data_IF_427007375276
#
_entry.id   IF_427007375276
#
_cell.length_a   1.000
_cell.length_b   1.000
_cell.length_c   1.000
_cell.angle_alpha   90.00
_cell.angle_beta   90.00
_cell.angle_gamma   90.00
#
_symmetry.space_group_name_H-M   'P 1'
#
loop_
_entity.id
_entity.type
_entity.pdbx_description
1 polymer ?
#
# COMPACT_ATOMS: atom_id res chain seq x y z
N UNK A 1 -30.58 -8.09 35.23
CA UNK A 1 -28.76 -7.59 35.70
C UNK A 1 -27.86 -7.45 34.96
N UNK A 2 -27.78 -6.43 33.92
CA UNK A 2 -27.18 -5.13 34.22
C UNK A 2 -26.14 -5.22 33.68
N UNK A 3 -25.47 -4.58 32.61
CA UNK A 3 -25.01 -3.30 32.10
C UNK A 3 -23.46 -3.22 32.38
N UNK A 4 -22.87 -3.51 31.25
CA UNK A 4 -22.54 -1.95 30.80
C UNK A 4 -21.39 -1.33 31.39
N UNK A 5 -20.28 -1.61 31.05
CA UNK A 5 -19.33 -0.10 31.31
C UNK A 5 -18.35 0.11 29.94
N UNK A 6 -18.79 1.14 29.40
CA UNK A 6 -17.99 1.56 28.06
C UNK A 6 -17.53 2.96 28.58
N UNK A 7 -15.80 3.15 28.82
CA UNK A 7 -15.44 4.58 28.56
C UNK A 7 -13.88 4.27 28.28
N UNK A 8 -13.17 4.57 26.94
CA UNK A 8 -13.31 5.88 26.53
C UNK A 8 -12.81 6.28 26.91
N UNK A 9 -10.89 6.60 26.16
CA UNK A 9 -9.96 7.60 26.91
C UNK A 9 -9.34 7.58 25.32
N UNK A 10 -9.30 8.89 24.57
CA UNK A 10 -9.18 9.39 23.40
C UNK A 10 -7.22 9.55 23.38
N UNK A 11 -6.61 9.49 22.10
CA UNK A 11 -6.23 10.23 21.48
C UNK A 11 -5.09 11.73 22.17
N UNK A 12 -3.81 11.40 21.76
CA UNK A 12 -2.92 12.86 21.69
C UNK A 12 -1.58 11.89 21.28
N UNK A 13 -0.35 11.71 20.40
CA UNK A 13 -0.03 13.16 19.60
C UNK A 13 0.25 13.15 18.45
N UNK A 14 -0.02 13.51 17.89
CA UNK A 14 0.73 13.74 16.59
C UNK A 14 1.86 15.00 16.98
N UNK A 15 3.18 15.13 16.19
CA UNK A 15 3.62 16.02 15.76
C UNK A 15 5.36 16.27 16.19
N UNK A 16 5.88 16.32 14.99
CA UNK A 16 7.21 16.57 15.07
C UNK A 16 7.57 17.15 13.35
N UNK A 17 7.52 18.56 13.31
CA UNK A 17 7.73 19.60 12.19
C UNK A 17 9.00 18.92 11.65
N UNK A 18 9.18 18.53 9.89
CA UNK A 18 9.55 19.66 9.11
C UNK A 18 11.06 20.96 9.04
N UNK A 19 11.55 20.97 7.64
CA UNK A 19 12.47 21.97 7.10
C UNK A 19 13.64 21.39 7.24
N UNK A 20 14.38 21.27 6.06
CA UNK A 20 14.97 22.48 5.24
C UNK A 20 15.28 21.80 3.83
N UNK A 21 15.05 23.27 3.19
CA UNK A 21 15.09 23.48 1.98
C UNK A 21 16.22 24.90 2.11
N UNK A 22 16.95 24.41 1.12
CA UNK A 22 18.24 25.37 0.82
C UNK A 22 18.35 25.56 -0.52
N UNK A 23 17.52 26.75 -1.20
CA UNK A 23 17.91 27.94 -2.15
C UNK A 23 19.79 27.94 -2.12
N UNK A 24 19.97 28.07 -4.05
CA UNK A 24 20.83 28.94 -4.19
C UNK A 24 21.25 28.83 -6.25
N UNK A 25 20.78 30.24 -6.46
CA UNK A 25 20.71 30.30 -8.13
C UNK A 25 22.47 30.45 -8.48
N UNK A 26 22.60 30.67 -9.83
CA UNK A 26 23.61 31.07 -10.32
C UNK A 26 23.57 31.49 -11.91
N UNK A 27 23.20 32.58 -12.26
CA UNK A 27 22.87 33.00 -13.58
C UNK A 27 24.09 33.33 -14.68
N UNK A 28 23.80 32.53 -15.73
CA UNK A 28 24.80 33.25 -16.70
C UNK A 28 24.45 33.46 -18.38
N UNK A 29 23.37 34.70 -18.74
CA UNK A 29 23.70 34.87 -19.66
C UNK A 29 24.69 34.83 -20.85
N UNK A 30 24.55 34.22 -22.26
CA UNK A 30 24.65 35.57 -23.88
C UNK A 30 24.20 34.62 -24.80
N UNK A 31 23.98 35.82 -25.55
CA UNK A 31 23.06 35.61 -26.43
C UNK A 31 24.38 35.12 -27.92
N UNK A 32 23.51 34.78 -28.76
CA UNK A 32 24.04 35.21 -30.22
C UNK A 32 23.16 34.24 -31.33
N UNK A 33 22.55 34.53 -32.38
CA UNK A 33 21.82 34.74 -33.65
C UNK A 33 22.30 34.37 -34.88
N UNK A 34 22.17 33.18 -35.38
CA UNK A 34 22.45 33.00 -37.11
C UNK A 34 21.54 32.15 -37.48
N UNK A 35 20.60 32.89 -38.15
CA UNK A 35 20.13 32.09 -39.28
C UNK A 35 20.58 31.14 -40.60
N UNK A 36 20.31 30.18 -40.86
CA UNK A 36 20.16 30.09 -42.57
C UNK A 36 19.56 28.81 -42.38
N UNK A 37 19.02 28.27 -43.61
CA UNK A 37 17.94 27.88 -44.36
C UNK A 37 18.46 27.02 -45.02
N UNK A 38 18.15 25.36 -45.51
CA UNK A 38 18.14 24.28 -46.05
C UNK A 38 18.76 23.54 -46.00
N UNK A 39 18.43 21.99 -46.13
CA UNK A 39 17.17 21.12 -46.75
C UNK A 39 17.34 20.04 -46.02
N UNK A 40 16.48 19.16 -46.32
CA UNK A 40 15.77 18.14 -46.56
C UNK A 40 16.92 17.14 -46.50
N UNK A 41 17.25 16.20 -45.26
CA UNK A 41 17.45 14.54 -44.95
C UNK A 41 16.68 13.76 -44.40
N UNK A 42 15.85 13.03 -45.15
CA UNK A 42 15.22 12.02 -44.31
C UNK A 42 16.64 11.20 -43.54
N UNK A 43 16.50 10.97 -42.16
CA UNK A 43 17.13 10.06 -41.66
C UNK A 43 15.91 9.52 -40.43
N UNK A 44 15.86 8.03 -41.04
CA UNK A 44 14.83 7.10 -40.07
C UNK A 44 16.11 6.76 -39.08
N UNK A 45 15.83 7.45 -38.01
CA UNK A 45 16.29 6.93 -36.80
C UNK A 45 15.15 6.17 -35.77
N UNK A 46 15.06 4.74 -35.71
CA UNK A 46 13.73 4.09 -35.53
C UNK A 46 13.65 4.16 -33.97
N UNK A 47 13.46 5.43 -32.89
CA UNK A 47 12.88 5.61 -32.05
C UNK A 47 11.93 5.61 -31.97
N UNK A 48 10.89 4.90 -31.92
CA UNK A 48 9.44 5.50 -31.85
C UNK A 48 9.20 6.13 -30.60
N UNK A 49 9.29 7.30 -30.88
CA UNK A 49 8.80 8.61 -30.19
C UNK A 49 7.41 8.55 -30.61
N UNK A 50 6.70 7.83 -30.12
CA UNK A 50 4.86 7.09 -30.21
C UNK A 50 4.45 9.10 -30.42
N UNK A 51 4.36 9.06 -31.77
CA UNK A 51 3.10 10.34 -31.86
C UNK A 51 2.28 10.48 -30.39
N UNK A 52 2.21 11.95 -30.01
CA UNK A 52 1.06 12.02 -28.81
C UNK A 52 -0.29 11.95 -29.20
N UNK A 53 -1.04 11.05 -28.65
CA UNK A 53 -2.37 10.65 -28.69
C UNK A 53 -3.30 12.01 -28.95
N UNK A 54 -3.00 12.97 -28.28
CA UNK A 54 -3.44 14.45 -28.41
C UNK A 54 -3.24 15.05 -29.99
N UNK A 55 -1.88 14.95 -30.37
CA UNK A 55 -1.89 15.63 -31.85
C UNK A 55 -2.50 14.34 -32.55
N UNK A 56 -2.59 13.32 -32.06
CA UNK A 56 -3.17 12.23 -33.84
C UNK A 56 -4.82 12.83 -33.62
N UNK A 57 -5.39 12.80 -32.31
CA UNK A 57 -6.60 13.25 -31.73
C UNK A 57 -7.06 14.47 -32.71
N UNK A 58 -6.10 15.49 -33.01
CA UNK A 58 -6.41 16.90 -32.96
C UNK A 58 -6.34 16.71 -34.72
N UNK A 59 -5.03 16.36 -35.03
CA UNK A 59 -5.26 15.81 -36.54
C UNK A 59 -6.70 15.17 -37.31
N UNK A 60 -6.86 14.26 -36.30
CA UNK A 60 -7.90 13.14 -36.81
C UNK A 60 -9.00 14.05 -37.41
N UNK A 61 -9.53 15.03 -35.95
CA UNK A 61 -10.66 15.91 -35.82
C UNK A 61 -10.72 16.75 -36.50
N UNK A 62 -9.51 18.04 -37.47
CA UNK A 62 -9.45 19.02 -38.00
C UNK A 62 -9.96 18.67 -39.64
N UNK A 63 -8.81 16.78 -39.33
CA UNK A 63 -9.38 16.70 -41.13
C UNK A 63 -10.89 15.86 -41.45
N UNK A 64 -11.22 15.90 -40.68
CA UNK A 64 -13.05 15.33 -40.26
C UNK A 64 -13.41 16.24 -40.52
N UNK A 65 -13.76 17.29 -39.65
CA UNK A 65 -14.75 18.98 -39.96
C UNK A 65 -13.87 19.40 -41.79
N UNK A 66 -12.84 19.56 -42.15
CA UNK A 66 -12.68 19.95 -43.51
C UNK A 66 -12.88 18.72 -44.22
N UNK A 67 -13.07 17.62 -44.27
CA UNK A 67 -14.00 16.61 -45.02
C UNK A 67 -15.30 16.83 -45.02
N UNK A 68 -16.00 17.28 -43.79
CA UNK A 68 -17.10 18.08 -43.74
C UNK A 68 -17.94 18.86 -44.66
N UNK A 69 -17.22 19.83 -44.49
CA UNK A 69 -17.48 21.58 -44.74
C UNK A 69 -17.29 21.16 -45.97
N UNK A 70 -16.17 20.53 -46.75
CA UNK A 70 -16.05 19.96 -48.24
C UNK A 70 -17.15 19.30 -48.61
N UNK A 71 -17.84 18.63 -48.25
CA UNK A 71 -18.75 17.71 -48.34
C UNK A 71 -20.62 18.68 -48.58
N UNK A 72 -20.01 19.83 -48.32
CA UNK A 72 -21.49 21.51 -47.97
C UNK A 72 -20.89 22.34 -49.02
N UNK A 73 -20.78 21.38 -50.39
CA UNK A 73 -20.60 22.19 -51.99
C UNK A 73 -21.34 24.07 -51.69
N UNK A 74 -20.74 24.84 -52.25
CA UNK A 74 -21.97 25.77 -52.69
C UNK A 74 -22.84 25.40 -54.03
N UNK A 75 -22.31 24.47 -54.85
CA UNK A 75 -23.49 23.92 -55.81
C UNK A 75 -24.81 23.46 -55.54
N UNK A 76 -24.17 22.54 -54.48
CA UNK A 76 -25.65 21.94 -53.61
C UNK A 76 -26.38 22.44 -53.07
N UNK A 77 -25.86 23.97 -52.70
CA UNK A 77 -26.71 24.78 -51.69
C UNK A 77 -27.22 25.70 -52.66
N UNK A 78 -27.04 26.25 -54.02
CA UNK A 78 -27.64 27.13 -55.23
C UNK A 78 -28.64 26.18 -55.60
N UNK A 79 -28.69 24.98 -55.71
CA UNK A 79 -29.40 23.84 -56.74
C UNK A 79 -30.70 24.01 -55.62
N UNK A 80 -30.20 23.68 -54.57
CA UNK A 80 -31.57 23.65 -53.49
C UNK A 80 -32.66 24.78 -53.22
N UNK A 81 -31.81 26.26 -53.43
CA UNK A 81 -32.36 27.37 -53.25
C UNK A 81 -32.32 28.63 -54.72
N UNK A 82 -32.14 27.70 -55.97
CA UNK A 82 -32.59 28.53 -56.81
C UNK A 82 -33.01 29.58 -57.43
N UNK A 83 -34.44 29.69 -56.88
CA UNK A 83 -35.13 30.79 -56.72
C UNK A 83 -34.78 32.05 -56.10
N UNK A 84 -33.91 31.94 -55.03
CA UNK A 84 -33.08 33.39 -54.35
C UNK A 84 -31.89 33.02 -55.51
N UNK A 85 -31.12 32.31 -55.63
CA UNK A 85 -29.85 32.60 -56.33
C UNK A 85 -30.12 33.46 -57.49
N UNK A 86 -31.30 33.29 -58.48
CA UNK A 86 -31.19 33.55 -59.64
C UNK A 86 -31.36 35.04 -59.66
N UNK A 87 -32.08 35.45 -58.27
CA UNK A 87 -32.34 36.92 -58.00
C UNK A 87 -31.00 38.24 -57.22
N UNK A 88 -30.25 37.07 -56.66
CA UNK A 88 -29.26 37.86 -56.34
C UNK A 88 -27.98 36.93 -55.86
N UNK A 89 -27.75 36.65 -57.17
CA UNK A 89 -26.10 35.63 -57.02
C UNK A 89 -24.88 36.04 -56.46
N UNK A 90 -24.84 37.26 -56.04
CA UNK A 90 -23.98 37.94 -55.15
C UNK A 90 -24.48 37.73 -53.42
N UNK A 91 -25.37 38.01 -53.74
CA UNK A 91 -25.93 37.92 -51.52
C UNK A 91 -26.05 36.57 -51.40
N UNK A 92 -26.34 35.86 -52.18
CA UNK A 92 -26.34 34.22 -51.71
C UNK A 92 -25.00 33.40 -51.92
N UNK A 93 -24.18 34.09 -52.57
CA UNK A 93 -22.75 33.49 -52.00
C UNK A 93 -22.18 33.84 -51.10
N UNK A 94 -22.20 35.93 -50.51
CA UNK A 94 -21.99 35.88 -49.34
C UNK A 94 -22.76 35.22 -47.86
N UNK A 95 -23.72 35.21 -47.91
CA UNK A 95 -24.71 33.90 -47.27
C UNK A 95 -24.21 32.75 -46.83
N UNK A 96 -24.03 31.97 -48.01
CA UNK A 96 -23.12 30.63 -47.68
C UNK A 96 -21.74 30.44 -47.37
N UNK A 97 -21.23 32.05 -47.69
CA UNK A 97 -19.49 32.07 -47.10
C UNK A 97 -19.72 32.17 -45.35
N UNK A 98 -20.72 33.12 -45.10
CA UNK A 98 -21.35 33.27 -43.45
C UNK A 98 -21.74 31.98 -42.89
N UNK A 99 -22.41 31.26 -43.67
CA UNK A 99 -22.83 30.17 -43.29
C UNK A 99 -21.67 28.69 -42.75
N UNK A 100 -20.68 29.00 -43.87
CA UNK A 100 -19.63 28.13 -43.61
C UNK A 100 -18.83 28.04 -42.56
N UNK A 101 -18.06 29.48 -42.72
CA UNK A 101 -17.84 30.24 -41.06
C UNK A 101 -18.17 29.96 -40.01
N UNK A 102 -19.53 30.15 -39.88
CA UNK A 102 -20.16 30.36 -38.76
C UNK A 102 -20.41 28.84 -37.97
N UNK A 103 -20.76 27.93 -39.29
CA UNK A 103 -20.78 26.24 -38.88
C UNK A 103 -19.41 25.99 -38.41
N UNK A 104 -17.97 26.27 -39.22
CA UNK A 104 -16.86 25.81 -39.17
C UNK A 104 -16.35 26.26 -37.26
N UNK A 105 -16.84 27.51 -37.37
CA UNK A 105 -16.39 27.86 -36.28
C UNK A 105 -17.22 27.55 -34.87
N UNK A 106 -18.40 27.13 -34.97
CA UNK A 106 -19.50 26.58 -33.61
C UNK A 106 -18.94 25.23 -33.56
N UNK A 107 -18.80 24.67 -34.53
CA UNK A 107 -17.81 23.00 -34.66
C UNK A 107 -16.63 22.99 -33.83
N UNK A 108 -15.78 23.89 -34.27
CA UNK A 108 -14.47 23.82 -33.45
C UNK A 108 -14.77 24.88 -32.17
N UNK A 109 -15.10 25.44 -31.52
CA UNK A 109 -15.61 25.89 -30.63
C UNK A 109 -16.83 24.58 -29.71
N UNK A 110 -17.25 24.08 -30.50
CA UNK A 110 -17.85 23.06 -29.25
C UNK A 110 -16.83 21.96 -29.03
N UNK A 111 -15.86 21.40 -30.44
CA UNK A 111 -14.78 20.66 -29.85
C UNK A 111 -13.98 21.10 -28.70
N UNK A 112 -13.48 22.56 -29.23
CA UNK A 112 -12.71 22.79 -28.12
C UNK A 112 -13.15 22.56 -26.64
N UNK A 113 -14.59 23.11 -26.23
CA UNK A 113 -15.12 23.12 -25.19
C UNK A 113 -14.89 21.21 -24.57
N UNK A 114 -15.68 20.42 -25.21
CA UNK A 114 -15.31 19.19 -25.00
C UNK A 114 -14.04 18.72 -24.55
N UNK A 115 -13.16 19.06 -25.39
CA UNK A 115 -11.36 18.92 -24.77
C UNK A 115 -11.28 18.93 -23.35
N UNK A 116 -12.09 20.50 -23.48
CA UNK A 116 -11.41 21.12 -22.03
C UNK A 116 -12.63 20.08 -20.67
N UNK A 117 -13.66 20.13 -20.92
CA UNK A 117 -14.78 19.74 -20.10
C UNK A 117 -14.63 18.18 -19.66
N UNK A 118 -13.95 17.64 -20.85
CA UNK A 118 -13.18 15.92 -20.86
C UNK A 118 -11.84 15.97 -20.33
N UNK A 119 -11.45 16.98 -19.52
CA UNK A 119 -9.71 17.25 -19.57
C UNK A 119 -9.38 16.41 -20.57
N UNK A 120 -9.92 15.92 -21.81
CA UNK A 120 -8.90 14.98 -22.63
C UNK A 120 -7.40 15.49 -22.55
N UNK A 121 -7.09 16.24 -23.01
CA UNK A 121 -5.71 16.06 -22.95
C UNK A 121 -4.90 15.84 -21.64
N UNK A 122 -5.39 15.68 -20.33
CA UNK A 122 -4.44 15.51 -19.09
C UNK A 122 -4.69 13.74 -19.41
N UNK A 123 -6.40 12.96 -19.51
CA UNK A 123 -6.49 11.77 -19.98
C UNK A 123 -5.33 11.20 -20.91
N UNK A 124 -5.57 11.81 -22.12
CA UNK A 124 -4.18 11.38 -23.52
C UNK A 124 -2.72 11.28 -23.27
N UNK A 125 -2.59 12.43 -22.40
CA UNK A 125 -0.78 12.77 -22.14
C UNK A 125 -0.66 11.40 -20.53
N UNK A 126 -1.48 10.91 -19.50
CA UNK A 126 -1.27 10.02 -18.38
C UNK A 126 -1.54 8.68 -19.47
N UNK A 127 -2.18 8.29 -20.45
CA UNK A 127 -2.31 7.12 -21.04
C UNK A 127 -1.13 6.90 -21.71
N UNK A 128 -0.42 8.08 -22.52
CA UNK A 128 0.99 8.39 -23.20
C UNK A 128 1.85 7.78 -21.83
N UNK A 129 2.01 8.15 -20.85
CA UNK A 129 2.88 7.81 -19.72
C UNK A 129 2.59 6.74 -19.52
N UNK A 130 1.50 5.87 -18.84
CA UNK A 130 1.58 4.38 -18.51
C UNK A 130 1.72 3.17 -19.54
N UNK A 131 0.91 3.61 -20.93
CA UNK A 131 2.19 2.71 -21.73
C UNK A 131 3.38 2.80 -22.14
N UNK A 132 4.22 4.33 -21.39
CA UNK A 132 5.80 4.27 -21.52
C UNK A 132 6.07 3.37 -20.40
N UNK A 133 5.46 3.47 -19.34
CA UNK A 133 5.90 2.91 -18.04
C UNK A 133 5.32 1.26 -18.22
N UNK A 134 4.80 1.04 -19.19
CA UNK A 134 4.38 -0.78 -19.38
C UNK A 134 5.34 -1.19 -20.51
N UNK A 135 5.52 -0.39 -20.91
CA UNK A 135 6.42 -1.15 -22.17
C UNK A 135 7.55 -1.82 -21.84
N UNK A 136 7.88 -2.27 -20.21
CA UNK A 136 8.95 -3.00 -20.60
C UNK A 136 8.29 -4.62 -19.53
N UNK A 137 6.84 -4.96 -19.31
CA UNK A 137 6.11 -5.64 -18.93
C UNK A 137 5.39 -6.34 -20.21
N UNK A 138 6.18 -7.85 -20.22
CA UNK A 138 5.90 -8.66 -21.32
C UNK A 138 4.81 -9.26 -21.37
N UNK A 139 4.02 -9.21 -20.19
CA UNK A 139 3.36 -9.99 -19.57
C UNK A 139 1.51 -9.51 -19.76
N UNK A 140 0.66 -10.02 -19.97
CA UNK A 140 -0.68 -9.47 -20.49
C UNK A 140 -1.33 -8.83 -19.29
N UNK A 141 -1.54 -7.61 -19.39
CA UNK A 141 -1.81 -6.85 -18.75
C UNK A 141 -3.51 -7.13 -17.81
N UNK A 142 -3.53 -7.41 -16.33
CA UNK A 142 -4.41 -7.71 -16.06
C UNK A 142 -5.77 -6.86 -16.24
N UNK A 143 -7.01 -7.63 -16.37
CA UNK A 143 -8.15 -7.25 -16.61
C UNK A 143 -9.31 -7.85 -15.83
N UNK A 144 -10.62 -6.55 -15.29
CA UNK A 144 -11.09 -7.39 -14.58
C UNK A 144 -12.02 -8.63 -15.20
N UNK A 145 -12.00 -10.09 -14.44
CA UNK A 145 -12.55 -11.16 -14.60
C UNK A 145 -13.92 -10.90 -14.95
N UNK A 146 -14.51 -9.97 -14.44
CA UNK A 146 -16.70 -9.66 -14.37
C UNK A 146 -17.36 -10.64 -13.27
N UNK A 147 -16.12 -11.31 -12.18
CA UNK A 147 -16.57 -11.75 -11.52
C UNK A 147 -15.92 -10.97 -9.68
N UNK A 148 -16.71 -10.10 -9.65
CA UNK A 148 -16.40 -9.14 -8.61
C UNK A 148 -15.82 -9.60 -7.44
N UNK A 149 -15.68 -10.94 -6.78
CA UNK A 149 -15.50 -11.11 -5.55
C UNK A 149 -13.93 -11.74 -6.14
N UNK A 150 -13.44 -12.37 -7.08
CA UNK A 150 -12.27 -12.49 -7.83
C UNK A 150 -11.33 -10.99 -7.93
N UNK A 151 -11.84 -10.63 -8.28
CA UNK A 151 -11.25 -9.27 -8.52
C UNK A 151 -10.83 -8.28 -7.36
N UNK A 152 -11.73 -8.60 -6.69
CA UNK A 152 -11.82 -8.08 -4.99
C UNK A 152 -10.66 -9.01 -4.31
N UNK A 153 -10.46 -10.57 -4.13
CA UNK A 153 -9.53 -11.22 -3.84
C UNK A 153 -8.27 -10.99 -4.62
N UNK A 154 -7.72 -10.76 -5.38
CA UNK A 154 -6.99 -10.27 -6.29
C UNK A 154 -6.24 -9.04 -5.84
N UNK A 155 -7.12 -8.21 -5.71
CA UNK A 155 -6.27 -6.56 -4.78
C UNK A 155 -6.39 -6.86 -3.29
N UNK A 156 -6.75 -7.22 -2.88
CA UNK A 156 -6.78 -7.77 -1.17
C UNK A 156 -5.59 -8.99 -0.90
N UNK A 157 -5.46 -9.61 -1.95
CA UNK A 157 -4.18 -10.92 -1.19
C UNK A 157 -2.78 -10.07 -0.97
N UNK A 158 -2.39 -8.88 -1.20
CA UNK A 158 -1.27 -8.15 -1.12
C UNK A 158 -0.70 -8.02 0.21
N UNK A 159 -2.08 -7.38 1.12
CA UNK A 159 -2.16 -7.65 2.43
C UNK A 159 -2.64 -8.26 3.17
N UNK A 160 -3.21 -9.15 2.98
CA UNK A 160 -2.87 -10.52 3.67
C UNK A 160 -1.72 -11.11 3.33
N UNK A 161 -1.12 -11.36 2.76
CA UNK A 161 0.18 -11.93 2.84
C UNK A 161 1.00 -11.11 3.49
N UNK A 162 1.42 -9.40 3.57
CA UNK A 162 1.98 -8.86 4.11
C UNK A 162 1.36 -9.23 5.92
N UNK A 163 -0.37 -9.55 6.33
CA UNK A 163 -0.39 -9.66 7.63
C UNK A 163 0.09 -10.76 8.16
N UNK A 164 -0.01 -12.04 7.56
CA UNK A 164 0.04 -13.29 7.66
C UNK A 164 1.66 -13.42 8.00
N UNK A 165 2.40 -12.47 6.81
CA UNK A 165 3.99 -12.78 7.20
C UNK A 165 4.64 -12.31 8.73
N UNK A 166 3.82 -10.96 9.13
CA UNK A 166 3.89 -10.18 10.45
C UNK A 166 3.47 -10.87 11.53
N UNK A 167 2.07 -11.66 11.06
CA UNK A 167 1.93 -13.08 12.59
C UNK A 167 2.41 -13.88 12.71
N UNK A 168 3.30 -14.56 11.73
CA UNK A 168 4.17 -15.91 11.80
C UNK A 168 5.35 -14.97 12.78
N UNK A 169 5.77 -14.10 12.12
CA UNK A 169 6.77 -13.72 12.97
C UNK A 169 7.07 -13.52 14.49
N UNK A 170 5.82 -12.90 14.68
CA UNK A 170 5.32 -12.46 16.41
C UNK A 170 5.44 -13.73 17.04
N UNK A 171 4.51 -15.10 16.43
CA UNK A 171 4.06 -15.75 16.65
C UNK A 171 5.11 -16.67 17.20
N UNK A 172 6.56 -16.79 16.35
CA UNK A 172 7.89 -17.82 16.34
C UNK A 172 8.06 -16.89 17.82
N UNK A 173 8.21 -15.88 18.10
CA UNK A 173 9.07 -15.04 18.97
C UNK A 173 8.34 -15.50 20.26
N UNK A 174 6.88 -15.30 20.56
CA UNK A 174 6.52 -15.63 21.45
C UNK A 174 6.86 -17.45 21.57
N UNK A 175 6.67 -17.83 20.87
CA UNK A 175 7.22 -19.67 21.02
C UNK A 175 8.13 -19.81 21.28
N UNK A 176 9.14 -19.13 20.66
CA UNK A 176 10.47 -19.08 21.86
C UNK A 176 10.78 -18.60 22.83
N UNK A 177 10.17 -17.55 23.19
CA UNK A 177 10.31 -17.12 24.64
C UNK A 177 9.46 -17.96 25.66
N UNK A 178 8.22 -18.59 24.86
CA UNK A 178 7.41 -19.60 25.97
C UNK A 178 8.29 -20.74 26.55
N UNK A 179 8.91 -21.16 25.13
CA UNK A 179 9.75 -22.52 25.71
C UNK A 179 11.34 -22.10 26.39
N UNK A 180 11.45 -21.41 26.22
CA UNK A 180 12.46 -20.65 27.55
C UNK A 180 12.14 -20.88 28.65
N UNK A 181 10.77 -19.73 28.80
CA UNK A 181 10.31 -20.05 30.14
C UNK A 181 9.92 -21.53 30.47
N UNK A 182 9.26 -22.15 30.21
CA UNK A 182 8.88 -23.96 30.07
C UNK A 182 10.08 -23.86 30.45
N UNK A 183 11.55 -24.12 30.55
CA UNK A 183 12.45 -25.07 30.23
C UNK A 183 13.03 -24.13 31.97
N UNK A 184 12.99 -22.98 32.28
CA UNK A 184 13.07 -22.13 33.51
C UNK A 184 12.31 -23.07 34.23
N UNK A 185 11.06 -22.71 34.51
CA UNK A 185 10.25 -23.64 35.07
C UNK A 185 10.73 -24.98 35.68
N UNK A 186 10.70 -25.94 34.45
CA UNK A 186 11.23 -27.08 35.02
C UNK A 186 12.55 -26.94 35.57
N UNK A 187 12.88 -26.80 35.35
CA UNK A 187 14.62 -26.45 36.08
C UNK A 187 14.62 -25.70 37.53
N UNK A 188 13.45 -24.86 37.50
CA UNK A 188 13.18 -24.55 38.83
C UNK A 188 12.59 -25.19 40.13
N UNK A 189 11.25 -26.15 39.15
CA UNK A 189 10.99 -27.43 40.12
C UNK A 189 11.70 -28.63 40.35
N UNK A 190 12.47 -29.19 39.54
CA UNK A 190 13.53 -29.82 39.78
C UNK A 190 14.41 -29.26 40.91
N UNK A 191 14.98 -28.05 40.93
CA UNK A 191 15.58 -27.39 42.09
C UNK A 191 15.00 -27.82 43.69
N UNK A 192 13.55 -27.53 43.80
CA UNK A 192 12.76 -27.81 44.78
C UNK A 192 12.58 -29.14 45.22
N UNK A 193 12.44 -29.79 44.39
CA UNK A 193 12.29 -31.43 44.40
C UNK A 193 13.71 -31.84 45.13
N UNK A 194 14.54 -31.30 44.37
CA UNK A 194 15.85 -31.62 45.26
C UNK A 194 16.10 -31.25 46.51
N UNK A 195 15.74 -29.87 47.03
CA UNK A 195 15.94 -29.44 48.30
C UNK A 195 14.92 -30.27 49.15
N UNK A 196 13.38 -30.45 48.45
CA UNK A 196 12.18 -30.74 49.35
C UNK A 196 13.03 -32.37 50.06
N UNK A 197 14.05 -33.06 48.85
CA UNK A 197 13.95 -34.62 49.43
C UNK A 197 15.41 -34.37 50.40
N UNK A 198 15.96 -33.50 49.99
CA UNK A 198 17.45 -33.17 51.26
C UNK A 198 17.27 -32.48 52.73
N UNK A 199 15.90 -31.93 53.04
CA UNK A 199 15.39 -31.89 54.08
C UNK A 199 15.06 -32.97 54.39
N UNK A 200 13.92 -33.69 54.08
CA UNK A 200 13.13 -35.02 54.58
C UNK A 200 13.93 -35.70 55.11
N UNK A 201 14.94 -36.19 53.99
CA UNK A 201 16.36 -36.77 54.15
C UNK A 201 16.68 -36.16 55.81
N UNK A 202 17.61 -34.83 55.62
CA UNK A 202 18.17 -33.85 57.41
C UNK A 202 16.87 -34.33 58.34
N UNK A 203 16.03 -34.38 58.08
CA UNK A 203 14.69 -34.36 59.25
C UNK A 203 14.58 -36.31 59.55
N UNK A 204 14.67 -37.07 58.73
CA UNK A 204 14.73 -38.28 59.27
C UNK A 204 16.05 -38.68 59.84
N UNK A 205 16.94 -38.42 59.39
CA UNK A 205 18.45 -38.30 60.66
C UNK A 205 18.36 -38.00 61.48
N UNK A 206 17.80 -36.53 61.63
CA UNK A 206 17.57 -35.90 62.96
C UNK A 206 16.41 -36.75 63.94
N UNK A 207 15.35 -37.39 63.82
CA UNK A 207 14.13 -38.09 64.21
C UNK A 207 14.96 -39.24 64.46
N UNK A 208 15.87 -40.17 63.88
CA UNK A 208 16.83 -41.43 64.05
C UNK A 208 17.49 -41.24 65.28
N UNK A 209 18.36 -39.89 65.09
CA UNK A 209 19.43 -39.78 66.37
C UNK A 209 18.43 -39.09 67.76
N UNK A 210 17.21 -38.24 67.45
CA UNK A 210 16.57 -38.40 68.80
C UNK A 210 15.81 -39.58 69.32
N UNK A 211 15.79 -40.56 68.78
CA UNK A 211 15.09 -41.59 69.36
C UNK A 211 16.03 -42.72 69.99
N UNK A 212 17.69 -42.28 68.79
CA UNK A 212 18.84 -42.93 69.70
C UNK A 212 19.32 -42.76 71.20
N UNK A 213 18.78 -41.31 71.00
CA UNK A 213 19.31 -40.39 72.29
C UNK A 213 18.08 -40.64 73.83
N UNK A 214 16.81 -40.43 73.25
CA UNK A 214 15.75 -41.20 74.09
C UNK A 214 16.15 -42.38 74.39
N UNK A 215 16.35 -43.45 73.74
CA UNK A 215 16.62 -45.03 73.94
C UNK A 215 17.81 -45.05 75.12
N UNK A 216 19.14 -44.41 75.11
CA UNK A 216 20.30 -44.15 76.10
C UNK A 216 19.83 -43.00 77.05
N UNK A 217 19.19 -42.22 77.21
CA UNK A 217 18.52 -41.94 78.65
C UNK A 217 17.71 -42.51 79.12
N UNK A 218 16.76 -43.64 78.37
CA UNK A 218 16.50 -44.77 79.33
C UNK A 218 16.90 -45.68 79.71
N UNK A 219 17.72 -45.88 79.40
CA UNK A 219 18.68 -47.08 79.66
C UNK A 219 20.09 -46.08 80.62
N UNK A 220 19.97 -45.41 81.08
CA UNK A 220 20.86 -44.38 81.84
C UNK A 220 19.67 -43.96 83.33
N UNK A 221 18.36 -43.96 82.68
CA UNK A 221 17.52 -43.48 84.08
C UNK A 221 16.95 -44.75 84.48
N UNK A 222 17.72 -45.76 84.34
CA UNK A 222 17.05 -47.06 85.31
C UNK A 222 17.13 -46.26 86.78
N UNK A 223 16.05 -46.85 87.59
CA UNK A 223 16.14 -46.23 89.03
C UNK A 223 17.39 -46.86 90.07
N UNK A 224 17.85 -45.65 90.50
CA UNK A 224 18.47 -45.86 91.31
C UNK A 224 17.94 -46.60 92.81
N UNK A 225 16.75 -47.48 92.64
CA UNK A 225 16.13 -47.90 93.87
C UNK A 225 16.54 -49.56 93.70
N UNK A 226 17.78 -49.82 94.22
CA UNK A 226 18.04 -51.22 94.55
C UNK A 226 19.93 -50.55 94.78
N UNK A 227 20.09 -50.40 95.95
CA UNK A 227 21.41 -50.65 96.90
C UNK A 227 20.85 -50.39 98.10
N UNK A 228 21.46 -51.79 98.89
CA UNK A 228 21.27 -52.16 100.19
C UNK A 228 19.94 -52.24 100.92
N UNK A 229 19.65 -53.61 100.91
CA UNK A 229 18.76 -54.14 101.93
C UNK A 229 19.62 -55.93 102.00
N UNK A 230 20.55 -56.51 101.81
CA UNK A 230 20.86 -57.65 102.37
C UNK A 230 22.34 -58.18 102.83
N UNK A 231 22.95 -57.15 103.41
CA UNK A 231 23.95 -57.47 104.25
C UNK A 231 23.13 -57.72 105.90
N UNK A 232 23.56 -59.18 106.64
CA UNK A 232 22.87 -59.40 107.63
C UNK A 232 21.36 -59.88 107.65
N UNK A 233 22.42 -61.62 107.65
CA UNK A 233 22.10 -61.96 108.89
C UNK A 233 22.24 -63.86 108.40
N UNK A 234 23.20 -64.42 109.06
CA UNK A 234 23.60 -65.86 109.35
C UNK A 234 24.00 -66.86 108.37
#
# INVERSE_FOLDING_TARGET
MEQQDEVVISQEAENKAVVEQETSEAKKTSTEKSKSKSETTTTEDNAVAGFSRLKLFEKVMQKSLESFVGNVSFNKFTSTFRPLYDKNPQRMENIYKQFIEELRRAIQDDISRLIEEGRLKTKLNELDELQNASKREADSAWRPSGIPEQDLCSFLMPYYQKQDAYMRVELKKIQAENATLAQKVMAGRERISQTEHHISAAVGDWKASVTEFEKLASTLCRPFDAVDANCIKS
#
